data_IF_891778927295
#
_entry.id   IF_891778927295
#
_cell.length_a   1.000
_cell.length_b   1.000
_cell.length_c   1.000
_cell.angle_alpha   90.00
_cell.angle_beta   90.00
_cell.angle_gamma   90.00
#
_symmetry.space_group_name_H-M   'P 1'
#
loop_
_entity.id
_entity.type
_entity.pdbx_description
1 polymer ?
#
# COMPACT_ATOMS: atom_id res chain seq x y z
N UNK A 1 -0.52 13.77 2.75
CA UNK A 1 1.44 13.83 2.51
C UNK A 1 1.17 12.61 1.83
N UNK A 2 2.69 12.39 0.43
CA UNK A 2 2.76 11.18 0.41
C UNK A 2 4.19 10.23 0.25
N UNK A 3 3.67 9.55 -0.02
CA UNK A 3 5.13 8.31 0.17
C UNK A 3 5.27 7.62 -1.05
N UNK A 4 6.24 6.99 -1.76
CA UNK A 4 6.73 6.10 -3.24
C UNK A 4 7.64 4.94 -1.71
N UNK A 5 6.46 3.63 -2.40
CA UNK A 5 6.89 2.88 -1.84
C UNK A 5 7.15 1.88 -3.05
N UNK A 6 8.34 1.05 -2.75
CA UNK A 6 8.71 -0.19 -3.81
C UNK A 6 8.51 -1.41 -2.98
N UNK A 7 7.37 -2.12 -4.34
CA UNK A 7 6.89 -3.25 -4.09
C UNK A 7 8.38 -3.83 -4.07
N UNK A 8 8.79 -5.18 -3.03
CA UNK A 8 10.10 -5.92 -3.23
C UNK A 8 9.83 -7.62 -2.68
N UNK A 9 8.57 -7.88 -2.48
CA UNK A 9 8.36 -9.46 -2.43
C UNK A 9 8.02 -10.01 -4.22
N UNK A 10 8.49 -11.38 -3.76
CA UNK A 10 8.42 -12.34 -5.23
C UNK A 10 7.45 -11.96 -6.03
N UNK A 11 6.02 -12.22 -5.01
CA UNK A 11 4.48 -12.29 -6.23
C UNK A 11 4.04 -10.66 -5.97
N UNK A 12 4.72 -9.72 -5.72
CA UNK A 12 3.98 -8.51 -5.87
C UNK A 12 2.72 -7.99 -5.22
N UNK A 13 2.09 -7.61 -5.34
CA UNK A 13 0.67 -7.65 -4.43
C UNK A 13 -0.70 -8.19 -5.43
N UNK A 14 -0.48 -9.53 -4.77
CA UNK A 14 -1.59 -10.25 -4.97
C UNK A 14 -2.45 -10.58 -3.27
N UNK A 15 -3.74 -11.01 -3.62
CA UNK A 15 -4.49 -11.11 -2.63
C UNK A 15 -3.91 -11.37 -1.24
N UNK A 16 -3.25 -11.90 -1.04
CA UNK A 16 -2.65 -11.87 0.80
C UNK A 16 -1.63 -10.50 1.17
N UNK A 17 -0.91 -10.13 0.23
CA UNK A 17 -0.21 -8.73 0.60
C UNK A 17 -1.37 -7.37 0.62
N UNK A 18 -2.46 -7.79 -0.55
CA UNK A 18 -3.19 -6.62 -0.62
C UNK A 18 -4.04 -6.49 0.70
N UNK A 19 -4.57 -7.75 1.15
CA UNK A 19 -5.26 -7.75 2.52
C UNK A 19 -4.85 -7.17 3.71
N UNK A 20 -3.22 -7.73 3.66
CA UNK A 20 -2.33 -7.00 4.72
C UNK A 20 -2.51 -5.28 5.01
N UNK A 21 -2.38 -4.95 4.17
CA UNK A 21 -1.85 -3.72 3.32
C UNK A 21 -3.62 -3.15 3.85
N UNK A 22 -4.31 -3.32 3.27
CA UNK A 22 -5.73 -3.29 4.14
C UNK A 22 -5.85 -3.10 5.28
N UNK A 23 -5.68 -4.15 6.17
CA UNK A 23 -5.95 -4.14 7.24
C UNK A 23 -4.93 -3.28 8.22
N UNK A 24 -3.30 -2.83 7.58
CA UNK A 24 -3.14 -1.75 8.58
C UNK A 24 -3.88 0.00 7.85
N UNK A 25 -4.14 -0.20 6.90
CA UNK A 25 -4.42 0.91 6.61
C UNK A 25 -5.77 1.07 7.14
N UNK A 26 -6.77 0.71 8.01
CA UNK A 26 -7.95 0.41 8.42
C UNK A 26 -7.91 0.79 9.65
N UNK A 27 -6.56 0.91 10.39
CA UNK A 27 -6.47 1.09 11.79
C UNK A 27 -6.54 2.72 11.28
N UNK A 28 -6.02 3.31 10.31
CA UNK A 28 -6.23 4.80 10.60
C UNK A 28 -7.52 5.20 10.29
N UNK A 29 -7.99 6.63 10.88
CA UNK A 29 -8.86 7.16 10.14
C UNK A 29 -8.61 8.08 8.79
N UNK A 30 -7.33 8.55 8.37
CA UNK A 30 -6.82 8.90 7.58
C UNK A 30 -7.52 8.44 5.80
N UNK A 31 -7.67 9.06 5.21
CA UNK A 31 -7.57 8.66 3.55
C UNK A 31 -6.46 8.29 3.10
N UNK A 32 -6.64 7.22 2.66
CA UNK A 32 -5.39 6.29 1.79
C UNK A 32 -6.05 5.92 0.58
N UNK A 33 -5.17 6.90 -0.64
CA UNK A 33 -5.25 6.44 -2.16
C UNK A 33 -3.32 5.76 -2.14
N UNK A 34 -3.71 4.51 -3.06
CA UNK A 34 -2.13 4.08 -4.23
C UNK A 34 -2.54 4.40 -4.98
N UNK A 35 -1.55 4.75 -5.93
CA UNK A 35 -1.22 5.42 -7.38
C UNK A 35 -0.23 4.54 -8.23
N UNK A 36 -0.08 3.92 -8.91
CA UNK A 36 0.50 3.23 -10.05
C UNK A 36 0.31 3.79 -11.38
N UNK A 37 1.59 4.20 -12.40
CA UNK A 37 1.51 4.36 -13.65
C UNK A 37 0.34 5.49 -13.21
N UNK A 38 -0.11 6.43 -12.77
CA UNK A 38 -0.85 7.35 -12.80
C UNK A 38 -2.27 6.40 -12.86
N UNK A 39 -2.72 5.32 -12.59
CA UNK A 39 -4.03 5.08 -12.07
C UNK A 39 -3.79 4.47 -10.32
N UNK A 40 -5.03 5.31 -10.15
CA UNK A 40 -4.95 5.87 -8.24
C UNK A 40 -6.22 5.05 -7.81
N UNK A 41 -6.19 4.37 -6.68
CA UNK A 41 -7.12 3.31 -6.21
C UNK A 41 -7.05 3.53 -4.48
N UNK A 42 -8.35 3.02 -4.03
CA UNK A 42 -8.75 3.24 -2.39
C UNK A 42 -7.74 2.53 -1.99
N UNK A 43 -6.72 2.82 -1.22
CA UNK A 43 -6.04 1.83 -0.52
C UNK A 43 -6.60 1.13 0.91
N UNK A 44 -7.57 1.44 0.76
CA UNK A 44 -8.06 0.57 2.31
C UNK A 44 -9.58 0.04 0.96
N UNK A 45 -8.92 -1.00 -0.14
CA UNK A 45 -9.70 -1.54 -0.91
C UNK A 45 -8.79 -2.72 -1.69
N UNK A 46 -8.98 -4.16 -0.66
CA UNK A 46 -8.53 -4.94 -1.53
C UNK A 46 -8.45 -5.30 -2.82
N UNK A 47 -9.72 -5.27 -3.57
CA UNK A 47 -9.72 -5.53 -5.20
C UNK A 47 -8.82 -4.43 -5.99
N UNK A 48 -8.62 -3.01 -5.26
CA UNK A 48 -8.33 -1.84 -5.60
C UNK A 48 -7.12 -1.69 -5.94
N UNK A 49 -6.55 -2.45 -4.77
CA UNK A 49 -5.05 -2.82 -4.60
C UNK A 49 -5.22 -4.29 -5.98
N UNK A 50 -5.31 -4.79 -5.94
CA UNK A 50 -5.02 -6.53 -7.04
C UNK A 50 -5.31 -5.74 -8.12
N UNK A 51 -5.93 -4.57 -8.47
CA UNK A 51 -6.73 -3.98 -9.89
C UNK A 51 -5.18 -2.87 -10.21
N UNK A 52 -4.44 -3.35 -9.08
CA UNK A 52 -3.10 -1.84 -10.39
C UNK A 52 -1.88 -2.93 -10.56
N UNK A 53 -1.85 -4.31 -10.50
CA UNK A 53 -1.38 -5.33 -11.09
C UNK A 53 0.47 -5.08 -10.53
N UNK A 54 0.65 -4.51 -9.42
CA UNK A 54 1.96 -4.42 -8.74
C UNK A 54 2.49 -5.39 -9.02
N UNK A 55 3.64 -6.27 -9.34
CA UNK A 55 4.64 -6.52 -9.47
C UNK A 55 5.80 -5.96 -8.82
N UNK A 56 6.87 -7.25 -8.59
CA UNK A 56 8.30 -6.36 -7.77
C UNK A 56 8.69 -5.72 -8.34
N UNK A 57 9.46 -4.67 -7.90
CA UNK A 57 10.00 -3.68 -8.52
C UNK A 57 8.91 -2.90 -8.83
N UNK A 58 7.72 -2.66 -8.85
CA UNK A 58 6.73 -1.63 -8.92
C UNK A 58 6.87 -0.54 -7.75
N UNK A 59 6.68 0.87 -8.06
CA UNK A 59 7.17 1.75 -7.19
C UNK A 59 5.40 2.40 -7.13
N UNK A 60 5.21 2.33 -5.79
CA UNK A 60 3.62 2.74 -5.13
C UNK A 60 3.98 4.56 -5.15
N UNK A 61 3.27 5.09 -5.18
CA UNK A 61 2.89 6.53 -4.18
C UNK A 61 1.85 5.77 -3.25
N UNK A 62 1.97 5.93 -2.27
CA UNK A 62 0.78 6.27 -1.20
C UNK A 62 0.45 7.28 -0.17
N UNK A 63 -0.51 7.92 -1.01
CA UNK A 63 -1.06 9.93 -0.90
C UNK A 63 -2.18 8.97 0.80
N UNK A 64 -1.88 9.93 1.53
CA UNK A 64 -2.43 9.83 2.71
C UNK A 64 -2.72 11.01 3.48
N UNK A 65 -4.28 11.50 3.82
CA UNK A 65 -4.79 12.84 4.36
C UNK A 65 -5.69 12.83 5.49
N UNK A 66 -4.95 13.34 6.60
CA UNK A 66 -5.73 13.31 7.79
C UNK A 66 -5.00 13.04 8.64
N UNK A 67 -5.79 13.33 10.14
CA UNK A 67 -4.90 13.65 11.24
C UNK A 67 -3.65 12.92 11.88
N UNK A 68 -3.45 11.09 11.38
CA UNK A 68 -2.86 10.16 11.29
C UNK A 68 -2.19 9.75 10.16
N UNK A 69 -2.58 10.64 9.63
CA UNK A 69 -1.60 10.20 7.96
C UNK A 69 -0.04 10.12 7.93
N UNK A 70 0.65 10.57 9.25
CA UNK A 70 1.87 10.60 8.91
C UNK A 70 2.44 9.10 9.62
N UNK A 71 1.78 8.76 10.55
CA UNK A 71 1.80 7.28 11.10
C UNK A 71 0.97 6.65 9.95
N UNK A 72 0.43 6.27 9.82
CA UNK A 72 -0.19 5.76 8.52
C UNK A 72 1.10 5.38 7.61
N UNK A 73 1.39 6.68 7.17
CA UNK A 73 2.75 6.30 6.10
C UNK A 73 3.42 5.56 6.83
N UNK A 74 4.23 5.38 8.16
CA UNK A 74 5.31 5.17 8.39
C UNK A 74 5.00 3.31 8.52
N UNK A 75 3.48 2.84 9.22
CA UNK A 75 3.56 1.66 8.97
C UNK A 75 3.46 0.83 7.85
N UNK A 76 2.89 1.59 6.39
CA UNK A 76 2.57 1.02 5.44
C UNK A 76 3.93 0.74 4.75
N UNK A 77 4.91 1.86 5.33
CA UNK A 77 6.22 1.66 4.45
C UNK A 77 7.00 0.88 5.41
N UNK A 78 7.02 0.08 6.64
CA UNK A 78 7.49 -0.67 7.21
C UNK A 78 6.85 -2.57 6.51
N UNK A 79 5.83 -2.28 6.50
CA UNK A 79 4.97 -3.46 5.73
C UNK A 79 5.77 -3.90 4.73
N UNK A 80 5.63 -3.14 3.81
CA UNK A 80 5.69 -2.93 2.24
C UNK A 80 7.43 -3.65 2.56
N UNK A 81 8.30 -2.92 3.24
CA UNK A 81 9.83 -2.99 3.26
C UNK A 81 10.01 -4.25 4.05
N UNK A 82 9.33 -4.87 4.73
CA UNK A 82 9.22 -6.45 5.25
C UNK A 82 8.77 -7.21 4.67
N UNK A 83 8.98 -6.78 3.06
CA UNK A 83 8.47 -7.96 1.94
C UNK A 83 6.72 -8.23 2.68
N UNK A 84 5.93 -7.79 2.83
CA UNK A 84 4.30 -8.79 3.85
C UNK A 84 4.72 -9.49 4.15
N UNK A 85 6.08 -9.98 5.04
CA UNK A 85 6.28 -11.14 5.96
C UNK A 85 6.09 -12.28 4.82
N UNK A 86 6.60 -12.67 3.43
CA UNK A 86 6.43 -13.43 2.52
C UNK A 86 7.43 -14.19 2.20
N UNK A 87 8.88 -13.71 2.58
CA UNK A 87 10.12 -14.33 2.59
C UNK A 87 11.13 -14.04 4.09
#
# INVERSE_FOLDING_TARGET
MTKELLVSNKLGIHARPAAMFVKVANRFSCEIFVEKDGEKVNGKSIMGLMMLAAGPGSKLKVHASGHDASQALVELETLVKRKFDEE
#
